data_IF_444109181858
#
_entry.id   IF_444109181858
#
_cell.length_a   1.000
_cell.length_b   1.000
_cell.length_c   1.000
_cell.angle_alpha   90.00
_cell.angle_beta   90.00
_cell.angle_gamma   90.00
#
_symmetry.space_group_name_H-M   'P 1'
#
loop_
_entity.id
_entity.type
_entity.pdbx_description
1 polymer ?
#
# COMPACT_ATOMS: atom_id res chain seq x y z
N UNK A 1 -3.75 27.74 -5.36
CA UNK A 1 -4.64 26.49 -4.30
C UNK A 1 -4.63 25.42 -5.67
N UNK A 2 -4.24 23.95 -4.86
CA UNK A 2 -4.68 22.69 -5.80
C UNK A 2 -5.85 22.09 -5.83
N UNK A 3 -6.45 21.96 -7.16
CA UNK A 3 -7.71 20.66 -6.97
C UNK A 3 -7.36 19.48 -7.93
N UNK A 4 -7.58 18.51 -6.73
CA UNK A 4 -6.76 16.96 -6.51
C UNK A 4 -8.35 16.19 -7.10
N UNK A 5 -7.95 14.97 -7.68
CA UNK A 5 -8.66 14.01 -7.97
C UNK A 5 -7.71 12.84 -7.28
N UNK A 6 -8.55 12.26 -6.23
CA UNK A 6 -7.89 10.85 -5.26
C UNK A 6 -8.69 9.91 -5.90
N UNK A 7 -7.95 8.97 -7.00
CA UNK A 7 -8.67 7.57 -7.24
C UNK A 7 -8.53 6.48 -6.40
N UNK A 8 -9.39 5.70 -6.08
CA UNK A 8 -9.23 4.60 -4.68
C UNK A 8 -9.56 5.51 -3.67
N UNK A 9 -10.52 6.86 -3.59
CA UNK A 9 -10.54 7.64 -2.25
C UNK A 9 -11.22 6.69 -1.28
N UNK A 10 -12.21 5.71 -2.16
CA UNK A 10 -13.10 5.13 -0.62
C UNK A 10 -12.59 4.13 -0.05
N UNK A 11 -11.23 3.58 -0.39
CA UNK A 11 -10.42 2.69 0.02
C UNK A 11 -9.23 3.43 1.44
N UNK A 12 -8.58 2.11 1.93
CA UNK A 12 -8.13 2.05 3.46
C UNK A 12 -7.48 3.71 3.41
N UNK A 13 -6.51 3.60 2.72
CA UNK A 13 -5.95 4.77 2.42
C UNK A 13 -5.93 6.13 2.00
N UNK A 14 -6.69 5.98 0.91
CA UNK A 14 -7.68 7.04 0.32
C UNK A 14 -7.96 7.71 0.70
N UNK A 15 -9.40 7.42 1.74
CA UNK A 15 -10.23 8.12 3.23
C UNK A 15 -9.17 8.93 4.01
N UNK A 16 -8.08 8.03 4.20
CA UNK A 16 -7.35 9.32 5.04
C UNK A 16 -6.53 10.43 4.33
N UNK A 17 -6.25 10.04 3.24
CA UNK A 17 -5.38 11.10 1.93
C UNK A 17 -6.91 12.27 1.55
N UNK A 18 -8.31 11.72 1.36
CA UNK A 18 -8.96 12.59 1.18
C UNK A 18 -9.49 13.61 2.67
N UNK A 19 -9.72 12.68 3.45
CA UNK A 19 -9.63 13.45 4.85
C UNK A 19 -8.55 14.59 5.23
N UNK A 20 -7.10 14.25 4.91
CA UNK A 20 -6.02 15.07 5.18
C UNK A 20 -6.10 16.63 3.74
N UNK A 21 -6.52 16.00 2.91
CA UNK A 21 -6.76 17.00 2.13
C UNK A 21 -7.55 18.19 1.99
N UNK A 22 -9.02 17.77 2.41
CA UNK A 22 -10.14 18.18 2.55
C UNK A 22 -9.68 19.82 3.75
N UNK A 23 -8.84 19.28 4.46
CA UNK A 23 -8.76 20.53 5.74
C UNK A 23 -7.34 21.45 5.08
N UNK A 24 -6.42 20.66 4.49
CA UNK A 24 -5.16 21.17 3.92
C UNK A 24 -5.65 22.76 3.20
N UNK A 25 -5.33 24.23 4.00
CA UNK A 25 -5.52 25.53 3.40
C UNK A 25 -4.64 25.65 1.85
N UNK A 26 -3.52 24.42 1.47
CA UNK A 26 -3.22 24.70 -0.15
C UNK A 26 -4.32 23.86 -1.22
N UNK A 27 -5.13 23.33 -0.64
CA UNK A 27 -6.02 22.31 -1.28
C UNK A 27 -7.27 23.40 -1.46
N UNK A 28 -7.46 23.41 -2.99
CA UNK A 28 -8.84 24.32 -3.01
C UNK A 28 -10.68 23.30 -3.82
N UNK A 29 -9.72 22.25 -3.85
CA UNK A 29 -10.98 21.33 -4.45
C UNK A 29 -10.73 20.06 -4.05
N UNK A 30 -10.91 18.94 -3.34
CA UNK A 30 -10.79 17.39 -3.09
C UNK A 30 -12.38 16.69 -3.94
N UNK A 31 -11.45 15.93 -4.80
CA UNK A 31 -12.47 14.85 -5.97
C UNK A 31 -11.98 13.50 -5.44
N UNK A 32 -12.95 12.93 -4.46
CA UNK A 32 -13.31 11.35 -4.27
C UNK A 32 -13.58 10.65 -5.21
N UNK A 33 -12.49 10.44 -6.34
CA UNK A 33 -12.87 9.02 -7.53
C UNK A 33 -12.97 7.44 -6.70
N UNK A 34 -14.14 6.97 -6.60
CA UNK A 34 -13.68 5.77 -6.69
C UNK A 34 -15.18 4.37 -7.32
N UNK A 35 -15.34 3.59 -7.05
CA UNK A 35 -16.07 2.70 -7.93
C UNK A 35 -17.59 2.18 -6.83
N UNK A 36 -17.09 2.30 -5.43
CA UNK A 36 -18.27 2.66 -4.51
C UNK A 36 -18.59 3.74 -3.97
N UNK A 37 -19.78 3.59 -3.13
CA UNK A 37 -20.28 4.78 -2.75
C UNK A 37 -19.67 5.02 -1.35
N UNK A 38 -19.07 6.39 -0.86
CA UNK A 38 -18.57 6.91 0.99
C UNK A 38 -19.60 6.58 1.50
N UNK A 39 -18.89 5.75 2.81
CA UNK A 39 -19.56 4.91 3.60
C UNK A 39 -19.70 6.26 4.31
N UNK A 40 -18.92 7.64 4.61
CA UNK A 40 -18.85 8.42 5.37
C UNK A 40 -18.45 9.66 4.58
N UNK A 41 -19.53 10.18 3.93
CA UNK A 41 -19.15 11.73 3.03
C UNK A 41 -18.85 12.95 3.76
N UNK A 42 -18.08 13.59 3.27
CA UNK A 42 -17.82 14.99 4.13
C UNK A 42 -17.77 15.72 3.29
N UNK A 43 -18.79 17.21 3.50
CA UNK A 43 -19.53 18.03 3.26
C UNK A 43 -18.46 19.10 1.47
N UNK A 44 -16.87 19.08 1.97
CA UNK A 44 -16.10 19.87 1.39
C UNK A 44 -15.62 19.14 0.55
N UNK A 45 -16.14 17.33 0.35
CA UNK A 45 -15.50 16.52 -1.07
C UNK A 45 -16.51 16.13 -2.22
N UNK A 46 -15.46 16.41 -3.38
CA UNK A 46 -16.98 15.92 -4.31
C UNK A 46 -16.74 14.57 -4.63
N UNK A 47 -18.10 13.90 -4.59
CA UNK A 47 -17.60 12.46 -5.19
C UNK A 47 -17.98 11.79 -6.37
N UNK A 48 -17.23 11.37 -7.07
CA UNK A 48 -17.34 10.81 -8.13
C UNK A 48 -17.35 9.51 -8.50
N UNK A 49 -18.19 8.70 -9.35
CA UNK A 49 -18.07 7.05 -9.82
C UNK A 49 -16.93 6.99 -10.40
N UNK A 50 -15.47 6.47 -10.50
CA UNK A 50 -14.75 6.48 -11.46
C UNK A 50 -14.07 5.33 -11.20
N UNK A 51 -14.27 4.43 -12.09
CA UNK A 51 -13.76 3.20 -12.55
C UNK A 51 -12.64 3.48 -13.16
N UNK A 52 -11.46 2.97 -12.74
CA UNK A 52 -10.22 2.64 -13.65
C UNK A 52 -10.03 2.15 -14.67
N UNK A 53 -10.43 0.99 -14.91
CA UNK A 53 -10.55 -0.29 -15.87
C UNK A 53 -11.33 0.73 -16.81
N UNK A 54 -12.03 1.96 -17.29
CA UNK A 54 -12.90 2.63 -17.82
C UNK A 54 -12.07 3.56 -18.76
N UNK A 55 -11.30 3.45 -19.71
CA UNK A 55 -10.50 4.46 -19.99
C UNK A 55 -11.23 5.76 -20.48
N UNK A 56 -12.67 5.35 -20.79
CA UNK A 56 -13.31 7.30 -20.71
C UNK A 56 -14.33 7.89 -19.63
N UNK A 57 -13.87 7.12 -18.48
CA UNK A 57 -14.72 7.78 -17.19
C UNK A 57 -13.74 8.48 -16.25
N UNK A 58 -12.20 8.92 -16.71
CA UNK A 58 -11.46 9.62 -15.83
C UNK A 58 -11.51 10.99 -16.43
N UNK A 59 -11.30 11.16 -17.90
CA UNK A 59 -10.90 12.42 -18.14
C UNK A 59 -11.93 13.79 -18.30
N UNK A 60 -13.55 13.15 -18.73
CA UNK A 60 -14.33 14.32 -18.08
C UNK A 60 -14.51 14.21 -17.03
N UNK A 61 -14.07 13.41 -15.65
CA UNK A 61 -13.97 14.45 -14.58
C UNK A 61 -12.86 15.54 -14.37
N UNK A 62 -11.94 15.06 -14.49
CA UNK A 62 -10.74 15.81 -14.30
C UNK A 62 -10.89 17.35 -15.39
N UNK A 63 -11.05 17.31 -16.46
CA UNK A 63 -11.95 18.48 -17.03
C UNK A 63 -12.77 19.06 -16.25
N UNK A 64 -14.17 18.25 -15.95
CA UNK A 64 -15.12 19.13 -15.36
C UNK A 64 -14.83 19.82 -13.85
N UNK A 65 -13.97 19.23 -13.11
CA UNK A 65 -13.35 19.64 -12.35
C UNK A 65 -12.14 20.69 -11.97
N UNK A 66 -11.65 21.12 -13.24
CA UNK A 66 -10.18 21.27 -13.46
C UNK A 66 -9.13 21.01 -12.71
N UNK A 67 -9.14 19.60 -12.36
CA UNK A 67 -7.99 18.70 -12.16
C UNK A 67 -6.43 19.17 -12.12
N UNK A 68 -5.57 20.04 -11.37
CA UNK A 68 -4.12 20.05 -11.55
C UNK A 68 -3.31 18.55 -11.10
N UNK A 69 -4.07 18.06 -10.04
CA UNK A 69 -3.37 17.02 -9.07
C UNK A 69 -3.74 15.59 -9.08
N UNK A 70 -3.39 14.66 -9.63
CA UNK A 70 -4.11 13.36 -9.34
C UNK A 70 -3.53 12.72 -8.47
N UNK A 71 -4.00 11.79 -7.53
CA UNK A 71 -3.19 10.62 -6.62
C UNK A 71 -3.96 9.63 -6.76
N UNK A 72 -3.28 8.54 -7.41
CA UNK A 72 -3.86 7.54 -7.65
C UNK A 72 -3.39 6.01 -6.70
N UNK A 73 -4.52 6.21 -5.89
CA UNK A 73 -4.56 5.23 -4.89
C UNK A 73 -5.13 3.67 -5.11
N UNK A 74 -6.13 3.63 -6.37
CA UNK A 74 -6.69 2.78 -6.92
C UNK A 74 -5.74 1.44 -7.27
N UNK A 75 -5.77 0.13 -6.55
CA UNK A 75 -5.35 -0.85 -6.62
C UNK A 75 -6.06 -2.01 -5.53
N UNK A 76 -5.88 -3.26 -5.94
CA UNK A 76 -6.38 -4.71 -5.57
C UNK A 76 -5.06 -5.17 -4.32
N UNK A 77 -5.14 -4.75 -3.07
CA UNK A 77 -3.75 -4.90 -2.65
C UNK A 77 -4.20 -6.20 -1.66
N UNK A 78 -5.29 -6.19 -1.30
CA UNK A 78 -6.03 -7.51 -0.70
C UNK A 78 -7.05 -8.31 -1.30
N UNK A 79 -6.44 -9.04 -2.20
CA UNK A 79 -7.14 -10.07 -3.35
C UNK A 79 -7.70 -10.98 -2.67
N UNK A 80 -9.12 -11.18 -2.44
CA UNK A 80 -10.04 -12.27 -1.53
C UNK A 80 -9.64 -13.47 -2.08
N UNK A 81 -10.29 -14.64 -1.26
CA UNK A 81 -10.00 -15.81 -1.90
C UNK A 81 -10.77 -16.43 -2.91
N UNK A 82 -10.84 -15.71 -3.37
CA UNK A 82 -12.35 -15.50 -4.90
C UNK A 82 -11.70 -14.70 -6.37
N UNK A 83 -10.42 -14.08 -5.57
CA UNK A 83 -9.52 -13.01 -6.50
C UNK A 83 -9.50 -13.33 -8.15
N UNK A 84 -9.73 -12.87 -9.40
CA UNK A 84 -9.37 -12.81 -10.44
C UNK A 84 -8.03 -12.02 -10.81
N UNK A 85 -7.20 -13.01 -11.20
CA UNK A 85 -5.98 -12.15 -11.59
C UNK A 85 -5.95 -11.19 -12.34
N UNK A 86 -6.90 -11.39 -13.57
CA UNK A 86 -7.10 -10.80 -14.63
C UNK A 86 -7.88 -9.91 -14.11
N UNK A 87 -8.72 -9.56 -13.03
CA UNK A 87 -9.38 -8.69 -12.61
C UNK A 87 -8.19 -7.49 -12.16
N UNK A 88 -7.16 -8.12 -11.55
CA UNK A 88 -6.49 -7.45 -10.35
C UNK A 88 -5.52 -6.62 -11.91
N UNK A 89 -5.43 -7.79 -12.89
CA UNK A 89 -4.13 -6.68 -13.33
C UNK A 89 -4.93 -5.35 -14.45
N UNK A 90 -6.22 -5.82 -14.37
CA UNK A 90 -6.74 -4.50 -15.08
C UNK A 90 -7.36 -3.23 -14.74
N UNK A 91 -7.17 -3.65 -13.18
CA UNK A 91 -7.42 -2.26 -11.95
C UNK A 91 -6.12 -1.51 -11.98
N UNK A 92 -4.86 -2.31 -11.59
CA UNK A 92 -3.64 -2.26 -11.15
C UNK A 92 -2.86 -1.71 -12.83
N UNK A 93 -2.77 -2.45 -13.52
CA UNK A 93 -1.90 -2.24 -14.68
C UNK A 93 -3.05 -0.92 -15.68
N UNK A 94 -3.82 -1.58 -15.91
CA UNK A 94 -4.79 -0.66 -17.41
C UNK A 94 -5.24 0.32 -16.75
N UNK A 95 -5.78 0.39 -15.28
CA UNK A 95 -6.30 1.24 -14.62
C UNK A 95 -5.07 2.70 -14.38
N UNK A 96 -3.94 2.46 -13.82
CA UNK A 96 -2.80 2.88 -13.72
C UNK A 96 -2.59 3.46 -15.51
N UNK A 97 -2.58 2.98 -16.83
CA UNK A 97 -2.21 3.52 -17.86
C UNK A 97 -3.46 4.67 -18.29
N UNK A 98 -4.86 3.87 -18.01
CA UNK A 98 -6.25 5.31 -18.17
C UNK A 98 -5.85 6.22 -17.55
N UNK A 99 -5.08 6.29 -16.01
CA UNK A 99 -4.92 7.40 -15.42
C UNK A 99 -3.63 8.29 -15.87
N UNK A 100 -2.68 7.51 -16.57
CA UNK A 100 -1.94 8.27 -16.73
C UNK A 100 -1.93 9.41 -18.33
N UNK A 101 -2.96 8.41 -19.35
CA UNK A 101 -3.51 8.67 -20.78
C UNK A 101 -4.41 10.17 -20.49
N UNK A 102 -5.52 9.42 -19.42
CA UNK A 102 -6.43 10.89 -18.75
C UNK A 102 -5.66 12.32 -18.14
N UNK A 103 -5.06 11.83 -17.28
CA UNK A 103 -3.89 13.44 -16.89
C UNK A 103 -3.06 14.33 -18.31
N UNK A 104 -2.67 13.44 -19.00
CA UNK A 104 -2.48 13.90 -20.45
C UNK A 104 -3.29 14.50 -21.05
N UNK A 105 -4.31 13.79 -21.49
CA UNK A 105 -5.35 14.59 -22.53
C UNK A 105 -5.65 15.42 -21.73
N UNK A 106 -6.01 15.52 -20.33
CA UNK A 106 -6.45 16.82 -19.61
C UNK A 106 -5.67 18.35 -19.55
N UNK A 107 -4.44 17.47 -19.46
CA UNK A 107 -2.89 18.81 -18.94
C UNK A 107 -2.62 18.91 -17.55
N UNK A 108 -3.55 17.86 -16.58
CA UNK A 108 -2.92 17.58 -15.54
C UNK A 108 -1.25 17.74 -15.38
N UNK A 109 -0.95 18.88 -14.07
CA UNK A 109 0.70 19.13 -13.64
C UNK A 109 1.15 17.69 -13.25
N UNK A 110 0.70 17.00 -12.34
CA UNK A 110 1.12 16.39 -11.24
C UNK A 110 0.65 14.80 -11.02
N UNK A 111 0.90 13.94 -11.35
CA UNK A 111 0.63 12.55 -10.52
C UNK A 111 0.95 11.83 -9.17
N UNK A 112 0.62 11.77 -8.62
CA UNK A 112 1.61 10.95 -6.98
C UNK A 112 0.75 9.55 -7.35
N UNK A 113 1.52 8.84 -7.66
CA UNK A 113 1.35 7.30 -7.34
C UNK A 113 1.82 6.40 -6.19
N UNK A 114 0.74 5.93 -5.50
CA UNK A 114 1.41 4.55 -4.27
C UNK A 114 1.90 3.08 -5.13
N UNK A 115 3.24 3.53 -5.61
CA UNK A 115 4.00 2.42 -5.70
C UNK A 115 4.34 1.41 -4.19
N UNK A 116 5.04 0.26 -4.08
CA UNK A 116 5.20 -0.63 -3.39
C UNK A 116 6.64 -0.79 -3.40
N UNK A 117 7.46 -1.43 -2.03
CA UNK A 117 8.39 -2.14 -2.04
C UNK A 117 8.46 -3.67 -2.48
N UNK A 118 7.12 -4.08 -2.92
CA UNK A 118 6.86 -5.27 -3.80
C UNK A 118 7.31 -4.99 -5.17
N UNK A 119 7.45 -3.88 -5.93
CA UNK A 119 7.92 -3.74 -7.11
C UNK A 119 9.60 -4.17 -7.34
N UNK A 120 10.45 -3.66 -6.29
CA UNK A 120 11.77 -4.50 -6.40
C UNK A 120 11.77 -5.93 -6.03
N UNK A 121 11.10 -7.00 -5.92
CA UNK A 121 11.04 -7.88 -5.95
C UNK A 121 11.57 -8.77 -4.84
N UNK A 122 11.40 -10.41 -4.46
CA UNK A 122 12.12 -11.53 -3.20
C UNK A 122 13.03 -11.97 -3.73
N UNK A 123 13.85 -11.13 -4.37
CA UNK A 123 15.09 -12.10 -4.57
C UNK A 123 16.17 -12.25 -3.67
N UNK A 124 17.21 -13.17 -3.19
CA UNK A 124 18.47 -13.50 -2.43
C UNK A 124 19.49 -12.34 -2.74
N UNK A 125 19.40 -11.63 -3.95
CA UNK A 125 20.57 -11.15 -4.08
C UNK A 125 19.95 -9.37 -4.12
N UNK A 126 18.92 -9.49 -3.31
CA UNK A 126 18.76 -7.91 -2.37
C UNK A 126 19.46 -7.48 -1.72
N UNK A 127 19.97 -5.80 -2.04
CA UNK A 127 20.55 -5.47 -1.04
C UNK A 127 20.36 -5.39 0.39
N UNK A 128 20.52 -5.74 1.87
CA UNK A 128 20.44 -5.33 2.64
C UNK A 128 19.32 -4.39 2.78
N UNK A 129 19.50 -3.09 2.03
CA UNK A 129 18.69 -1.87 1.78
C UNK A 129 18.38 -1.36 0.57
N UNK A 130 17.14 -1.36 0.17
CA UNK A 130 16.92 -0.80 -1.36
C UNK A 130 16.58 0.76 -1.52
N UNK A 131 16.99 0.83 -2.53
CA UNK A 131 17.33 1.96 -2.76
C UNK A 131 16.34 2.20 -3.70
N UNK A 132 16.29 3.74 -4.07
CA UNK A 132 15.38 4.22 -5.14
C UNK A 132 16.27 3.82 -6.98
N UNK A 133 17.55 3.91 -6.31
CA UNK A 133 18.47 3.42 -7.75
C UNK A 133 18.40 2.54 -8.13
N UNK A 134 17.95 1.06 -7.04
CA UNK A 134 18.20 -0.05 -7.04
C UNK A 134 16.74 -0.53 -8.45
N UNK A 135 16.98 -1.52 -9.25
CA UNK A 135 16.20 -2.24 -10.21
C UNK A 135 14.98 -2.43 -9.94
N UNK A 136 13.61 -2.41 -10.30
CA UNK A 136 12.59 -2.92 -9.45
C UNK A 136 13.08 -4.12 -10.61
N UNK A 137 12.30 -5.33 -9.92
CA UNK A 137 12.70 -6.23 -10.47
C UNK A 137 11.20 -7.39 -9.89
N UNK A 138 10.03 -6.80 -10.22
CA UNK A 138 8.94 -7.32 -9.31
C UNK A 138 8.56 -8.80 -9.56
N UNK A 139 8.58 -9.98 -8.94
CA UNK A 139 8.51 -11.34 -9.73
C UNK A 139 7.05 -11.73 -10.20
N UNK A 140 7.28 -12.29 -11.56
CA UNK A 140 5.95 -12.51 -12.19
C UNK A 140 5.29 -13.61 -11.57
N UNK A 141 5.54 -14.83 -10.70
CA UNK A 141 4.92 -15.60 -9.68
C UNK A 141 3.78 -15.16 -8.71
N UNK A 142 4.03 -13.48 -8.52
CA UNK A 142 3.75 -12.64 -7.52
C UNK A 142 2.72 -11.80 -8.22
N UNK A 143 1.46 -11.45 -8.30
CA UNK A 143 0.54 -11.10 -9.24
C UNK A 143 0.51 -9.37 -9.04
N UNK A 144 0.78 -9.16 -7.30
CA UNK A 144 0.98 -7.75 -7.12
C UNK A 144 2.56 -6.97 -7.28
N UNK A 145 3.69 -7.95 -7.19
CA UNK A 145 4.61 -7.80 -6.82
C UNK A 145 5.01 -7.48 -8.62
N UNK A 146 4.37 -8.02 -9.58
CA UNK A 146 4.79 -8.24 -10.97
C UNK A 146 3.66 -6.70 -11.41
N UNK A 147 2.58 -6.37 -11.07
CA UNK A 147 1.54 -5.10 -11.17
C UNK A 147 2.76 -4.02 -10.83
N UNK A 148 3.64 -3.91 -10.26
CA UNK A 148 4.03 -2.91 -9.60
C UNK A 148 4.94 -2.93 -10.09
N UNK A 149 5.83 -3.71 -10.73
CA UNK A 149 6.99 -3.70 -11.77
C UNK A 149 6.45 -3.03 -12.39
N UNK A 150 5.32 -3.42 -13.63
CA UNK A 150 4.76 -3.16 -14.51
C UNK A 150 4.20 -1.94 -14.57
N UNK A 151 3.34 -1.16 -13.61
CA UNK A 151 2.96 0.14 -13.79
C UNK A 151 4.91 0.96 -13.59
N UNK A 152 5.62 0.78 -12.97
CA UNK A 152 6.54 1.89 -12.63
C UNK A 152 7.50 1.79 -13.98
N UNK A 153 7.65 0.54 -14.85
CA UNK A 153 7.90 0.62 -15.85
C UNK A 153 7.07 1.42 -17.30
N UNK A 154 6.14 1.58 -16.71
CA UNK A 154 5.02 2.47 -17.57
C UNK A 154 5.09 3.95 -17.21
N UNK A 155 5.53 4.42 -15.89
CA UNK A 155 5.47 5.65 -15.39
C UNK A 155 6.95 5.86 -15.85
N UNK A 156 7.79 5.35 -15.94
CA UNK A 156 9.12 5.23 -16.61
C UNK A 156 8.92 5.80 -18.19
N UNK A 157 8.46 5.62 -19.11
CA UNK A 157 8.14 5.47 -20.72
C UNK A 157 7.44 6.91 -20.13
N UNK A 158 6.46 7.38 -19.16
CA UNK A 158 5.35 8.27 -19.27
C UNK A 158 6.34 9.39 -19.18
N UNK A 159 7.14 9.20 -18.62
CA UNK A 159 8.20 10.36 -17.65
C UNK A 159 9.17 10.96 -18.74
N UNK A 160 9.47 10.00 -19.32
CA UNK A 160 10.13 10.04 -20.93
C UNK A 160 9.62 11.13 -21.85
N UNK A 161 8.19 10.65 -22.53
CA UNK A 161 7.51 11.01 -23.18
C UNK A 161 6.61 12.55 -22.79
N UNK A 162 6.28 12.90 -21.80
CA UNK A 162 5.33 13.89 -21.30
C UNK A 162 6.47 14.29 -19.76
N UNK A 163 7.47 14.82 -20.47
CA UNK A 163 7.99 15.71 -19.12
C UNK A 163 7.08 16.70 -18.29
N UNK A 164 6.30 17.39 -18.71
CA UNK A 164 5.33 18.24 -18.19
C UNK A 164 4.54 17.86 -17.16
N UNK A 165 4.53 16.30 -17.27
CA UNK A 165 3.71 15.48 -16.33
C UNK A 165 4.21 15.12 -14.94
N UNK A 166 4.57 16.01 -14.02
CA UNK A 166 5.38 15.66 -13.04
C UNK A 166 5.10 14.40 -12.22
N UNK A 167 5.53 13.56 -12.29
CA UNK A 167 5.22 12.25 -11.22
C UNK A 167 6.35 12.38 -9.91
N UNK A 168 5.57 11.99 -8.50
CA UNK A 168 5.91 11.20 -7.65
C UNK A 168 5.42 10.04 -7.28
N UNK A 169 6.15 9.46 -7.15
CA UNK A 169 6.17 7.64 -7.13
C UNK A 169 7.02 7.47 -5.36
N UNK A 170 5.57 6.51 -4.96
CA UNK A 170 6.37 6.09 -3.28
C UNK A 170 6.15 5.19 -3.60
N UNK A 171 7.03 4.55 -3.71
CA UNK A 171 7.13 2.86 -3.05
C UNK A 171 7.27 2.74 -1.66
N UNK A 172 6.13 1.91 -0.92
CA UNK A 172 5.58 2.24 0.05
C UNK A 172 5.75 0.82 0.99
N UNK A 173 6.23 0.99 2.26
CA UNK A 173 6.49 -0.47 3.00
C UNK A 173 5.42 -0.90 3.33
N UNK A 174 5.57 -1.92 4.35
CA UNK A 174 4.15 -2.01 5.22
C UNK A 174 3.51 -1.33 5.70
N UNK A 175 2.27 -0.99 5.35
CA UNK A 175 1.61 0.16 6.18
C UNK A 175 0.75 -0.32 7.06
N UNK A 176 0.87 0.12 8.60
CA UNK A 176 0.57 -0.11 9.76
C UNK A 176 -0.80 1.32 9.88
N UNK A 177 -1.94 0.79 10.49
CA UNK A 177 -2.90 1.76 11.68
C UNK A 177 -3.76 1.03 12.37
N UNK A 178 -4.47 2.05 13.37
CA UNK A 178 -5.72 1.06 14.10
C UNK A 178 -6.21 0.27 13.18
N UNK A 179 -6.79 0.56 12.33
CA UNK A 179 -7.09 -0.67 12.16
C UNK A 179 -7.20 -1.26 10.75
N UNK A 180 -5.93 -1.81 10.34
CA UNK A 180 -5.31 -2.35 9.00
C UNK A 180 -5.29 -3.88 9.69
N UNK A 181 -5.90 -4.52 8.55
CA UNK A 181 -5.92 -5.71 8.66
C UNK A 181 -5.83 -6.14 7.03
N UNK A 182 -4.71 -6.57 6.85
CA UNK A 182 -4.24 -7.28 5.34
C UNK A 182 -3.15 -8.62 5.64
N UNK A 183 -2.79 -9.00 4.39
CA UNK A 183 -1.92 -10.18 4.50
C UNK A 183 -0.82 -10.56 5.39
N UNK A 184 -0.42 -9.05 5.70
CA UNK A 184 1.06 -9.48 6.41
C UNK A 184 0.45 -9.55 8.10
N UNK A 185 -0.43 -8.18 8.51
CA UNK A 185 -0.94 -8.88 9.56
C UNK A 185 -1.32 -9.98 9.91
N UNK A 186 -1.97 -10.45 8.79
CA UNK A 186 -2.92 -11.97 9.25
C UNK A 186 -1.56 -13.07 9.60
N UNK A 187 -0.36 -12.92 9.12
CA UNK A 187 1.03 -13.89 9.15
C UNK A 187 1.11 -13.45 11.06
N UNK A 188 0.66 -12.73 11.61
CA UNK A 188 0.27 -12.79 13.41
C UNK A 188 -0.77 -13.59 14.21
N UNK A 189 -1.73 -14.07 13.16
CA UNK A 189 -3.04 -14.24 14.18
C UNK A 189 -3.10 -15.45 14.22
N UNK A 190 -2.27 -16.45 13.61
CA UNK A 190 -1.54 -18.00 14.58
C UNK A 190 -1.16 -17.66 16.00
N UNK A 191 -1.44 -18.95 16.52
CA UNK A 191 -0.71 -18.76 17.80
C UNK A 191 0.80 -19.26 17.88
N UNK A 192 1.49 -19.31 16.84
CA UNK A 192 2.96 -19.20 16.58
C UNK A 192 3.14 -18.55 15.53
N UNK A 193 4.66 -17.84 15.73
CA UNK A 193 5.18 -17.24 14.50
C UNK A 193 6.23 -18.04 13.56
N UNK A 194 5.78 -18.27 12.39
CA UNK A 194 6.17 -18.90 11.22
C UNK A 194 8.10 -18.04 10.99
N UNK A 195 9.05 -18.67 10.88
CA UNK A 195 10.53 -17.86 11.02
C UNK A 195 10.85 -19.33 9.54
N UNK A 196 11.30 -18.85 9.07
CA UNK A 196 12.39 -19.51 7.84
C UNK A 196 13.77 -19.89 8.46
N UNK A 197 14.12 -20.85 8.14
CA UNK A 197 15.63 -21.29 8.26
C UNK A 197 16.73 -20.52 8.13
N UNK A 198 17.44 -19.86 8.01
CA UNK A 198 18.59 -19.05 7.68
C UNK A 198 17.91 -18.18 6.57
N UNK A 199 17.13 -17.39 7.33
CA UNK A 199 16.45 -15.96 6.81
C UNK A 199 16.03 -14.86 8.23
N UNK A 200 16.43 -13.75 8.01
CA UNK A 200 16.00 -13.14 9.05
C UNK A 200 14.53 -12.60 8.69
N UNK A 201 14.19 -12.59 7.64
CA UNK A 201 12.50 -12.44 6.86
C UNK A 201 12.29 -10.99 7.64
N UNK A 202 12.84 -9.80 7.46
CA UNK A 202 12.93 -8.58 8.09
C UNK A 202 12.11 -7.86 7.36
N UNK A 203 10.90 -6.95 8.38
CA UNK A 203 10.00 -6.47 7.87
C UNK A 203 10.37 -4.60 7.93
N UNK A 204 10.18 -4.20 7.16
CA UNK A 204 9.78 -2.03 7.33
C UNK A 204 8.20 -2.15 7.51
N UNK A 205 7.80 -1.29 8.06
CA UNK A 205 6.51 -0.80 8.41
C UNK A 205 6.81 0.93 8.43
N UNK A 206 5.75 1.71 7.97
CA UNK A 206 5.53 2.76 8.41
C UNK A 206 3.83 3.44 8.35
N UNK A 207 3.46 4.08 9.59
CA UNK A 207 2.67 4.11 10.06
C UNK A 207 1.51 5.08 8.78
N UNK A 208 0.44 5.14 9.20
CA UNK A 208 -0.50 5.46 7.58
C UNK A 208 -0.45 7.14 8.00
N UNK A 209 -0.71 7.87 9.00
CA UNK A 209 -0.58 9.15 9.04
C UNK A 209 0.94 9.67 8.60
N UNK A 210 1.99 8.55 8.34
CA UNK A 210 2.86 9.00 7.67
C UNK A 210 2.99 9.28 6.35
N UNK A 211 2.22 7.72 5.85
CA UNK A 211 2.23 8.14 4.23
C UNK A 211 0.99 9.01 4.16
N UNK A 212 0.05 9.41 5.26
CA UNK A 212 -0.96 10.49 4.51
C UNK A 212 0.13 11.84 4.50
N UNK A 213 1.09 11.99 5.46
CA UNK A 213 1.83 13.32 4.91
C UNK A 213 2.47 13.22 4.05
N UNK A 214 3.19 11.96 3.99
CA UNK A 214 3.83 12.10 2.42
C UNK A 214 3.36 12.63 1.46
N UNK A 215 2.03 11.74 1.53
CA UNK A 215 0.94 12.26 0.14
C UNK A 215 0.71 13.59 0.20
N UNK A 216 0.13 14.03 0.94
CA UNK A 216 -0.55 15.70 1.50
C UNK A 216 0.39 16.78 1.19
N UNK A 217 1.91 16.39 1.24
CA UNK A 217 2.61 17.00 1.25
C UNK A 217 3.39 16.83 -0.47
N UNK A 218 3.42 15.77 -1.26
CA UNK A 218 3.38 16.00 -2.50
C UNK A 218 2.05 16.65 -3.42
N UNK A 219 1.05 16.56 -3.09
CA UNK A 219 -0.16 17.45 -3.66
C UNK A 219 0.63 18.80 -3.30
N UNK A 220 1.07 19.00 -2.20
CA UNK A 220 0.86 21.05 -1.91
C UNK A 220 2.64 21.51 -2.47
N UNK A 221 3.81 20.42 -2.59
CA UNK A 221 4.48 21.24 -2.87
C UNK A 221 6.03 20.52 -2.58
N UNK A 222 5.84 18.90 -2.63
CA UNK A 222 7.32 18.21 -2.76
C UNK A 222 7.52 18.01 -3.71
N UNK A 223 8.82 18.25 -3.92
CA UNK A 223 9.51 17.51 -5.19
C UNK A 223 9.27 15.94 -6.17
N UNK A 224 9.36 16.33 -6.99
CA UNK A 224 8.73 15.27 -7.98
C UNK A 224 10.11 14.27 -8.13
N UNK A 225 9.81 12.70 -8.44
CA UNK A 225 10.73 11.80 -8.22
C UNK A 225 10.28 10.47 -7.40
N UNK A 226 11.05 9.54 -7.38
CA UNK A 226 11.02 8.30 -6.35
C UNK A 226 11.41 8.52 -5.44
N UNK A 227 10.35 7.84 -4.19
CA UNK A 227 10.69 7.59 -2.76
C UNK A 227 10.34 6.55 -2.31
N UNK A 228 11.17 5.76 -1.55
CA UNK A 228 11.08 4.49 -0.91
C UNK A 228 10.29 5.36 0.71
N UNK A 229 9.12 4.53 1.12
CA UNK A 229 8.41 5.32 2.14
C UNK A 229 8.22 4.22 3.20
N UNK A 230 8.94 4.73 4.43
CA UNK A 230 9.02 3.81 5.15
C UNK A 230 9.90 3.95 6.43
N UNK A 231 9.20 3.69 7.78
CA UNK A 231 9.85 4.48 9.26
C UNK A 231 11.35 4.01 9.30
N UNK A 232 11.64 4.46 9.91
CA UNK A 232 13.02 3.93 10.43
C UNK A 232 13.83 2.82 10.55
N UNK A 233 14.68 1.90 10.38
CA UNK A 233 14.89 0.80 10.57
C UNK A 233 14.10 -0.45 10.70
N UNK A 234 14.31 -1.68 10.63
CA UNK A 234 13.37 -3.05 10.25
C UNK A 234 13.19 -3.72 11.54
N UNK A 235 12.41 -4.83 11.50
CA UNK A 235 12.34 -5.72 12.37
C UNK A 235 12.39 -7.01 12.21
N UNK A 236 12.63 -8.15 12.22
CA UNK A 236 13.04 -9.66 12.15
C UNK A 236 11.92 -10.19 12.66
N UNK A 237 11.43 -11.08 12.00
CA UNK A 237 10.30 -12.29 12.44
C UNK A 237 10.63 -12.65 14.18
N UNK A 238 11.72 -12.87 14.45
CA UNK A 238 12.01 -13.13 16.52
C UNK A 238 11.91 -11.66 17.03
N UNK A 239 12.03 -10.60 16.36
CA UNK A 239 11.84 -9.63 17.23
C UNK A 239 10.36 -9.25 17.14
N UNK A 240 9.37 -9.24 16.04
CA UNK A 240 7.72 -9.50 16.13
C UNK A 240 7.37 -10.54 17.34
N UNK A 241 7.64 -11.95 16.95
CA UNK A 241 7.94 -13.10 17.46
C UNK A 241 7.66 -12.76 19.52
N UNK A 242 8.85 -12.05 19.63
CA UNK A 242 9.19 -11.06 21.05
C UNK A 242 7.34 -9.97 21.52
N UNK A 243 7.48 -8.72 20.64
CA UNK A 243 6.37 -8.02 20.73
C UNK A 243 5.07 -8.89 20.86
N UNK A 244 4.98 -9.74 20.06
CA UNK A 244 3.34 -10.29 20.26
C UNK A 244 3.56 -11.56 21.62
N UNK A 245 4.20 -11.92 22.56
CA UNK A 245 4.51 -12.80 23.06
C UNK A 245 4.12 -14.31 22.72
N UNK A 246 4.54 -14.27 21.52
CA UNK A 246 4.35 -15.79 20.78
C UNK A 246 5.35 -16.52 20.46
N UNK A 247 5.49 -17.64 20.84
CA UNK A 247 6.74 -18.51 20.28
C UNK A 247 6.93 -18.87 18.79
N UNK A 248 8.27 -18.67 18.69
CA UNK A 248 8.43 -18.96 17.15
C UNK A 248 8.56 -20.46 16.43
N UNK A 249 8.31 -20.75 15.20
CA UNK A 249 8.07 -21.91 15.08
C UNK A 249 8.91 -22.14 13.54
N UNK A 250 9.92 -22.11 13.87
CA UNK A 250 11.07 -22.46 12.77
C UNK A 250 11.14 -23.88 11.64
N UNK A 251 11.10 -23.45 9.94
CA UNK A 251 10.55 -24.37 9.50
C UNK A 251 11.84 -24.03 8.40
N UNK A 252 12.55 -25.27 7.87
CA UNK A 252 13.73 -25.01 7.06
C UNK A 252 12.63 -24.83 5.37
N UNK A 253 13.42 -24.13 4.02
CA UNK A 253 12.71 -23.34 3.31
C UNK A 253 12.08 -24.46 1.91
N UNK A 254 12.94 -25.35 2.18
CA UNK A 254 12.94 -26.79 1.39
C UNK A 254 11.69 -28.06 1.63
N UNK A 255 11.52 -27.89 2.95
CA UNK A 255 10.30 -28.48 3.55
C UNK A 255 9.48 -27.51 3.81
N UNK A 256 8.96 -26.30 4.00
CA UNK A 256 8.43 -25.23 3.86
C UNK A 256 7.84 -25.58 2.58
N UNK A 257 8.21 -25.64 1.38
CA UNK A 257 8.31 -25.35 0.12
C UNK A 257 7.58 -26.66 -0.59
N UNK A 258 8.06 -28.09 -0.02
CA UNK A 258 7.10 -29.25 0.13
C UNK A 258 5.83 -29.43 0.20
N UNK A 259 5.41 -28.94 1.60
CA UNK A 259 4.49 -28.56 1.97
C UNK A 259 3.29 -28.47 1.68
N UNK A 260 3.95 -26.90 0.96
CA UNK A 260 2.98 -25.71 0.22
C UNK A 260 2.60 -26.47 -1.37
N UNK A 261 3.46 -27.13 -1.54
CA UNK A 261 3.11 -27.52 -2.85
C UNK A 261 2.20 -28.97 -2.63
N UNK A 262 2.29 -29.77 -1.75
CA UNK A 262 0.90 -30.69 -1.37
C UNK A 262 0.27 -30.44 -1.23
N UNK A 263 0.26 -29.51 -0.12
CA UNK A 263 -1.43 -28.88 0.33
C UNK A 263 -1.87 -28.16 -0.93
N UNK A 264 -0.97 -27.27 -1.80
CA UNK A 264 -2.23 -26.59 -2.73
C UNK A 264 -2.53 -27.60 -3.73
N UNK A 265 -1.71 -28.75 -4.10
CA UNK A 265 -2.28 -29.55 -5.35
C UNK A 265 -3.59 -30.57 -3.99
N UNK A 266 -3.40 -30.42 -3.36
CA UNK A 266 -4.44 -31.03 -2.30
C UNK A 266 -5.80 -30.25 -1.79
N UNK A 267 -5.69 -28.96 -2.40
CA UNK A 267 -6.36 -27.49 -2.36
C UNK A 267 -6.68 -27.23 -0.95
N UNK A 268 -5.65 -27.72 -0.26
CA UNK A 268 -5.72 -27.43 1.53
C UNK A 268 -5.66 -25.85 1.78
N UNK A 269 -4.32 -25.42 0.88
CA UNK A 269 -4.43 -23.94 0.93
C UNK A 269 -4.04 -23.41 -0.50
N UNK A 270 -4.54 -21.98 -0.39
CA UNK A 270 -4.27 -21.45 -2.13
C UNK A 270 -2.70 -20.75 -2.28
N UNK A 271 -2.47 -20.84 -1.16
CA UNK A 271 -0.41 -20.23 -1.31
C UNK A 271 0.69 -21.84 -1.87
N UNK A 272 1.19 -20.83 -3.23
CA UNK A 272 2.09 -22.25 -3.67
C UNK A 272 3.69 -22.31 -3.27
N UNK A 273 4.63 -23.44 -3.71
CA UNK A 273 5.47 -23.25 -3.02
C UNK A 273 6.50 -21.78 -3.45
N UNK A 274 5.86 -20.89 -4.18
CA UNK A 274 6.61 -19.74 -4.75
C UNK A 274 6.70 -18.56 -2.81
N UNK A 275 5.32 -19.15 -2.32
CA UNK A 275 5.60 -18.34 -0.54
C UNK A 275 6.69 -18.46 -0.20
N UNK A 276 7.51 -19.28 -0.21
CA UNK A 276 8.72 -19.23 0.17
C UNK A 276 9.79 -18.30 0.26
N UNK A 277 9.59 -17.48 -1.03
CA UNK A 277 10.61 -16.34 -1.53
C UNK A 277 9.91 -15.47 -1.14
N UNK A 278 8.26 -14.96 -0.75
CA UNK A 278 8.17 -13.90 -0.14
C UNK A 278 8.27 -13.93 1.67
N UNK A 279 8.17 -15.20 1.94
CA UNK A 279 8.77 -15.09 3.43
C UNK A 279 10.08 -15.16 3.59
N UNK A 280 11.12 -15.36 2.84
CA UNK A 280 12.67 -15.21 2.91
C UNK A 280 13.14 -13.91 2.77
N UNK A 281 12.95 -13.53 1.35
CA UNK A 281 13.33 -11.71 1.05
C UNK A 281 12.89 -11.04 0.70
N UNK A 282 12.16 -10.43 1.93
CA UNK A 282 11.26 -9.33 1.55
C UNK A 282 12.04 -8.31 1.61
N UNK A 283 11.81 -7.44 0.44
CA UNK A 283 12.18 -6.09 0.44
C UNK A 283 12.44 -5.05 1.50
N UNK A 284 13.51 -4.75 1.86
CA UNK A 284 14.15 -3.38 2.99
C UNK A 284 14.29 -1.90 2.59
N UNK A 285 13.45 -0.95 2.54
CA UNK A 285 13.68 0.11 1.93
C UNK A 285 14.59 0.92 3.03
N UNK A 286 15.81 1.43 1.92
CA UNK A 286 16.15 2.94 2.65
C UNK A 286 15.41 3.78 2.69
N UNK A 287 15.32 4.88 3.45
CA UNK A 287 14.27 5.69 3.51
C UNK A 287 15.25 7.21 3.78
N UNK A 288 16.57 7.36 3.32
CA UNK A 288 17.24 8.64 2.87
C UNK A 288 16.95 9.64 2.31
N UNK A 289 16.29 9.10 1.07
CA UNK A 289 15.91 10.05 -0.27
C UNK A 289 14.50 10.84 0.64
N UNK A 290 13.48 9.40 1.09
CA UNK A 290 12.65 10.77 1.50
C UNK A 290 12.61 12.11 2.18
N UNK A 291 13.71 11.24 3.38
CA UNK A 291 13.97 12.61 4.61
C UNK A 291 15.16 13.99 3.79
N UNK A 292 16.06 13.61 3.31
CA UNK A 292 16.97 14.14 2.87
C UNK A 292 16.87 15.18 1.23
N UNK A 293 15.77 14.52 0.44
CA UNK A 293 15.03 14.91 -0.85
C UNK A 293 13.74 15.36 -0.93
N UNK A 294 13.05 14.28 -0.34
CA UNK A 294 11.65 15.02 -0.72
C UNK A 294 11.12 16.04 0.85
N UNK A 295 11.97 15.26 1.83
CA UNK A 295 11.92 16.45 2.96
C UNK A 295 10.57 16.03 3.79
N UNK A 296 10.18 14.57 3.98
CA UNK A 296 9.45 14.17 4.93
C UNK A 296 10.15 13.32 5.99
N UNK A 297 10.05 13.00 7.35
CA UNK A 297 10.52 12.32 8.29
C UNK A 297 9.03 11.43 8.76
N UNK A 298 9.35 10.47 8.63
CA UNK A 298 8.74 9.62 8.99
C UNK A 298 8.61 9.72 11.42
N UNK A 299 7.01 9.93 11.73
CA UNK A 299 7.03 10.41 12.87
C UNK A 299 7.31 9.19 13.74
N UNK A 300 7.50 8.20 13.33
CA UNK A 300 7.63 6.61 14.06
C UNK A 300 8.44 6.18 13.17
N UNK A 301 9.33 5.32 13.88
CA UNK A 301 10.28 4.10 13.38
C UNK A 301 9.39 2.55 12.63
N UNK A 302 9.88 1.97 11.79
CA UNK A 302 9.22 0.94 11.96
C UNK A 302 8.99 0.25 13.31
N UNK A 303 10.04 0.55 14.32
CA UNK A 303 9.24 -0.36 15.78
C UNK A 303 8.20 0.06 16.06
N UNK A 304 8.17 1.56 16.12
CA UNK A 304 7.44 2.27 17.13
C UNK A 304 6.02 2.00 16.37
N UNK A 305 6.11 1.96 15.21
CA UNK A 305 4.89 1.80 14.02
C UNK A 305 4.00 0.49 14.59
N UNK A 306 4.65 -0.68 14.42
CA UNK A 306 4.37 -1.83 14.71
C UNK A 306 4.19 -2.29 16.48
N UNK A 307 4.20 -1.07 17.40
CA UNK A 307 4.35 -0.89 18.80
C UNK A 307 2.70 -0.42 18.81
N UNK A 308 2.54 0.65 18.31
CA UNK A 308 1.40 1.17 18.02
C UNK A 308 0.26 0.44 17.14
N UNK A 309 0.56 -0.32 16.64
CA UNK A 309 -0.68 -1.37 16.14
C UNK A 309 -0.90 -2.04 16.86
N UNK A 310 0.37 -2.43 17.40
CA UNK A 310 -0.53 -3.72 19.02
C UNK A 310 -0.94 -2.98 20.05
N UNK A 311 -0.56 -1.83 20.27
CA UNK A 311 -1.76 -0.97 21.23
C UNK A 311 -3.25 -0.77 20.86
N UNK A 312 -3.12 -0.24 19.25
CA UNK A 312 -4.64 -0.37 19.23
C UNK A 312 -5.74 -1.28 18.71
N UNK A 313 -4.39 -2.80 18.17
CA UNK A 313 -5.43 -3.81 18.42
C UNK A 313 -6.09 -4.60 19.51
N UNK A 314 -5.14 -4.62 20.59
CA UNK A 314 -5.51 -4.75 21.85
C UNK A 314 -6.86 -4.02 22.29
N UNK A 315 -6.59 -2.91 22.18
CA UNK A 315 -8.07 -1.99 22.30
C UNK A 315 -8.93 -1.74 21.98
N UNK A 316 -8.80 -2.26 20.57
CA UNK A 316 -9.90 -3.22 20.21
C UNK A 316 -10.99 -4.51 20.36
N UNK A 317 -9.36 -4.91 20.23
CA UNK A 317 -9.99 -6.90 21.25
C UNK A 317 -10.94 -6.45 22.51
N UNK A 318 -10.09 -5.63 23.33
CA UNK A 318 -10.84 -5.49 24.78
C UNK A 318 -12.16 -4.44 24.66
N UNK A 319 -12.55 -3.78 23.57
CA UNK A 319 -13.83 -3.19 23.55
C UNK A 319 -14.76 -3.85 22.77
N UNK A 320 -14.32 -4.78 22.07
CA UNK A 320 -15.40 -5.90 21.58
C UNK A 320 -15.89 -6.93 22.63
N UNK A 321 -14.15 -7.60 23.31
CA UNK A 321 -15.12 -8.17 24.61
C UNK A 321 -16.09 -7.60 25.40
N UNK A 322 -15.76 -6.57 25.68
CA UNK A 322 -16.50 -5.63 26.51
C UNK A 322 -17.99 -5.54 26.43
N UNK A 323 -18.12 -5.04 24.93
CA UNK A 323 -19.72 -5.07 24.24
C UNK A 323 -20.10 -6.30 24.12
N UNK A 324 -19.35 -7.84 23.98
CA UNK A 324 -19.95 -8.94 24.09
C UNK A 324 -20.69 -9.65 25.28
N UNK A 325 -20.32 -8.20 26.60
CA UNK A 325 -20.45 -8.80 27.90
C UNK A 325 -21.42 -8.09 28.78
N UNK A 326 -22.11 -6.99 27.62
CA UNK A 326 -23.19 -5.99 28.12
C UNK A 326 -24.49 -6.61 27.83
N UNK A 327 -25.35 -6.96 29.07
CA UNK A 327 -26.52 -8.11 28.90
C UNK A 327 -27.28 -7.47 27.95
N UNK A 328 -28.53 -7.62 27.13
CA UNK A 328 -29.02 -7.06 26.28
C UNK A 328 -30.49 -6.59 27.53
N UNK A 329 -30.60 -5.78 27.63
CA UNK A 329 -31.72 -4.86 28.18
C UNK A 329 -32.97 -5.57 27.62
N UNK A 330 -33.66 -6.53 28.24
CA UNK A 330 -34.94 -7.19 27.93
C UNK A 330 -35.88 -6.25 27.79
N UNK A 331 -36.24 -5.39 26.57
CA UNK A 331 -37.52 -5.00 26.51
C UNK A 331 -38.76 -5.18 27.27
N UNK A 332 -39.14 -5.29 28.49
CA UNK A 332 -40.24 -5.50 29.29
C UNK A 332 -41.53 -4.32 28.37
#
# INVERSE_FOLDING_TARGET
>A
MTRVLVTGGGGFLGSHVVAALDVHPGVELVVCGDVREPQHPRDGVIYERADVTDASALTPILQRHRIDTVVHLASIVNPGRDSDVAMEYRVDVDGSRHVLEACVAAGVQRVVVSSSGAAYGYHPDNPEWLRERDPVRGNDEFPYSRHKRLVEEMLAAYRSSNPELEQVVFRIGTILGPNVANQITALWDGSRILAIRGSESPFVFIWVDDVVGAMVRAVTGGPAGIFNVAGDGKLTVTQIAGRLGKPVFTIGPRALGIALRVGHALRLTVHGPEQVRFLQYRPVLANERLKKVFGYTPTKTSAQAFDAYLEARRAREAAAAAASTSPTRARS
#
